data_IF_122941326087
#
_entry.id   IF_122941326087
#
_cell.length_a   1.000
_cell.length_b   1.000
_cell.length_c   1.000
_cell.angle_alpha   90.00
_cell.angle_beta   90.00
_cell.angle_gamma   90.00
#
_symmetry.space_group_name_H-M   'P 1'
#
loop_
_entity.id
_entity.type
_entity.pdbx_description
1 polymer ?
#
# COMPACT_ATOMS: atom_id res chain seq x y z
N UNK A 1 -26.84 4.68 -26.46
CA UNK A 1 -25.80 5.93 -26.27
C UNK A 1 -26.25 6.52 -24.94
N UNK A 2 -26.89 7.51 -24.77
CA UNK A 2 -27.47 7.92 -23.55
C UNK A 2 -27.19 7.14 -22.26
N UNK A 3 -27.39 5.86 -22.05
CA UNK A 3 -27.14 5.07 -20.86
C UNK A 3 -25.70 4.18 -20.72
N UNK A 4 -25.15 4.30 -22.21
CA UNK A 4 -23.95 3.35 -22.95
C UNK A 4 -22.61 4.43 -22.25
N UNK A 5 -22.50 5.96 -22.37
CA UNK A 5 -21.19 6.81 -22.00
C UNK A 5 -21.51 6.72 -20.53
N UNK A 6 -22.62 6.81 -19.66
CA UNK A 6 -22.57 7.02 -18.07
C UNK A 6 -22.12 5.49 -17.65
N UNK A 7 -22.34 5.03 -18.47
CA UNK A 7 -21.85 3.50 -17.90
C UNK A 7 -20.39 2.97 -17.66
N UNK A 8 -19.61 3.31 -18.95
CA UNK A 8 -18.73 3.61 -19.28
C UNK A 8 -17.87 4.16 -18.24
N UNK A 9 -18.35 5.45 -17.80
CA UNK A 9 -17.51 6.19 -17.45
C UNK A 9 -17.22 5.44 -15.24
N UNK A 10 -18.50 5.04 -15.20
CA UNK A 10 -18.70 4.44 -14.47
C UNK A 10 -17.98 2.99 -13.81
N UNK A 11 -17.43 2.08 -15.09
CA UNK A 11 -16.51 0.92 -15.34
C UNK A 11 -15.19 1.89 -14.95
N UNK A 12 -14.94 2.68 -16.02
CA UNK A 12 -13.31 3.28 -15.57
C UNK A 12 -13.26 3.96 -14.50
N UNK A 13 -13.79 4.64 -13.82
CA UNK A 13 -13.99 5.05 -12.19
C UNK A 13 -13.95 3.64 -11.21
N UNK A 14 -14.44 2.14 -11.27
CA UNK A 14 -14.44 1.49 -10.70
C UNK A 14 -13.00 0.65 -11.08
N UNK A 15 -12.34 0.68 -12.76
CA UNK A 15 -11.32 0.14 -12.67
C UNK A 15 -10.34 0.63 -12.19
N UNK A 16 -10.25 2.58 -12.38
CA UNK A 16 -8.89 3.16 -11.97
C UNK A 16 -8.84 2.92 -10.67
N UNK A 17 -9.84 3.06 -9.51
CA UNK A 17 -10.29 2.89 -8.12
C UNK A 17 -9.60 1.22 -7.73
N UNK A 18 -9.75 0.39 -8.10
CA UNK A 18 -9.57 -1.22 -8.14
C UNK A 18 -7.67 -0.72 -8.47
N UNK A 19 -7.54 -0.52 -9.82
CA UNK A 19 -5.72 -0.41 -9.88
C UNK A 19 -5.11 0.48 -9.47
N UNK A 20 -5.79 1.98 -8.55
CA UNK A 20 -5.00 2.76 -7.97
C UNK A 20 -4.11 1.89 -6.61
N UNK A 21 -4.30 0.31 -6.56
CA UNK A 21 -3.51 -0.61 -5.83
C UNK A 21 -1.96 -0.37 -5.85
N UNK A 22 -1.81 0.18 -7.43
CA UNK A 22 -0.61 0.65 -7.54
C UNK A 22 0.09 1.98 -7.45
N UNK A 23 0.48 1.98 -5.78
CA UNK A 23 0.45 3.30 -4.77
C UNK A 23 2.08 3.75 -5.52
N UNK A 24 1.99 5.53 -5.93
CA UNK A 24 2.65 5.85 -7.09
C UNK A 24 3.75 6.21 -6.33
N UNK A 25 4.25 5.86 -4.93
CA UNK A 25 4.82 6.13 -3.90
C UNK A 25 6.07 5.39 -3.68
N UNK A 26 7.58 5.78 -4.18
CA UNK A 26 8.72 4.33 -3.12
C UNK A 26 7.72 4.01 -2.09
N UNK A 27 7.75 2.52 -2.21
CA UNK A 27 7.55 2.15 -1.04
C UNK A 27 8.35 2.39 0.23
N UNK A 28 8.19 2.78 1.68
CA UNK A 28 8.88 3.57 2.69
C UNK A 28 8.36 2.70 4.24
N UNK A 29 9.49 2.25 4.82
CA UNK A 29 8.96 1.79 6.17
C UNK A 29 8.57 3.32 6.73
N UNK A 30 7.48 3.44 7.84
CA UNK A 30 7.46 4.34 8.88
C UNK A 30 7.36 4.38 9.95
N UNK A 31 7.36 4.13 10.88
CA UNK A 31 7.53 3.69 12.33
C UNK A 31 6.33 4.16 12.94
N UNK A 32 5.21 3.45 13.24
CA UNK A 32 3.89 3.68 14.03
C UNK A 32 3.82 3.33 15.26
N UNK A 33 4.86 2.35 16.05
CA UNK A 33 4.45 2.27 17.62
C UNK A 33 6.10 1.66 18.03
N UNK A 34 6.70 1.73 19.18
CA UNK A 34 7.52 1.34 19.99
C UNK A 34 6.97 0.73 21.09
N UNK A 35 7.15 -0.49 21.38
CA UNK A 35 6.29 -1.37 22.69
C UNK A 35 7.87 -2.05 23.03
N UNK A 36 7.70 -2.32 24.29
CA UNK A 36 8.29 -3.39 24.73
C UNK A 36 9.18 -4.72 23.90
N UNK A 37 7.85 -4.98 23.58
CA UNK A 37 8.36 -5.92 22.32
C UNK A 37 9.39 -5.70 20.96
N UNK A 38 9.14 -4.65 20.58
CA UNK A 38 10.17 -4.24 19.40
C UNK A 38 9.74 -2.50 19.36
N UNK A 39 9.72 -2.61 17.98
CA UNK A 39 8.82 -1.69 16.75
C UNK A 39 8.52 -2.10 15.72
N UNK A 40 7.18 -1.33 15.80
CA UNK A 40 5.91 -1.71 14.90
C UNK A 40 6.55 -0.68 13.44
N UNK A 41 6.31 -1.10 12.58
CA UNK A 41 6.52 -0.50 11.04
C UNK A 41 5.52 -0.73 10.56
N UNK A 42 5.10 0.39 9.56
CA UNK A 42 4.24 -0.03 8.58
C UNK A 42 4.05 1.08 7.30
N UNK A 43 4.29 0.57 6.22
CA UNK A 43 4.31 1.14 4.91
C UNK A 43 3.18 2.05 4.59
N UNK A 44 2.66 3.13 4.77
CA UNK A 44 1.37 4.01 4.17
C UNK A 44 1.37 3.50 2.47
N UNK A 45 2.33 3.05 1.93
CA UNK A 45 2.65 3.46 0.71
C UNK A 45 1.73 1.20 0.43
N UNK A 46 2.99 0.54 0.24
CA UNK A 46 1.86 -0.67 0.23
C UNK A 46 1.02 -1.67 1.21
N UNK A 47 1.14 -1.06 2.57
CA UNK A 47 0.38 -1.18 3.79
C UNK A 47 0.68 -2.35 4.36
N UNK A 48 2.54 -2.97 3.82
CA UNK A 48 3.04 -4.00 4.59
C UNK A 48 3.38 -3.77 6.27
N UNK A 49 3.30 -4.06 6.73
CA UNK A 49 3.34 -4.09 8.52
C UNK A 49 4.34 -5.11 9.05
N UNK A 50 5.62 -4.79 9.87
CA UNK A 50 6.72 -5.41 10.03
C UNK A 50 6.88 -5.18 11.39
N UNK A 51 7.48 -5.63 12.27
CA UNK A 51 7.72 -6.00 13.81
C UNK A 51 8.91 -6.33 13.96
N UNK A 52 9.60 -5.45 14.39
CA UNK A 52 11.53 -5.87 14.56
C UNK A 52 11.82 -5.50 15.94
N UNK A 53 12.85 -6.20 16.29
CA UNK A 53 13.27 -5.90 17.85
C UNK A 53 14.27 -4.83 17.77
N UNK A 54 14.94 -4.58 16.84
CA UNK A 54 15.93 -3.55 16.63
C UNK A 54 15.99 -3.43 14.66
N UNK A 55 16.40 -2.19 14.32
CA UNK A 55 17.16 -1.97 13.25
C UNK A 55 15.34 -1.71 12.35
N UNK A 56 15.70 -0.67 11.34
CA UNK A 56 14.36 -0.48 9.53
C UNK A 56 14.06 -1.95 9.35
N UNK A 57 13.22 -2.78 8.97
CA UNK A 57 13.17 -3.87 8.12
C UNK A 57 13.60 -3.23 6.53
N UNK A 58 14.08 -4.18 6.07
CA UNK A 58 14.72 -4.32 4.91
C UNK A 58 13.95 -4.47 3.97
N UNK A 59 12.76 -5.22 3.56
CA UNK A 59 12.00 -5.40 2.58
C UNK A 59 10.59 -4.91 3.08
N UNK A 60 10.12 -3.72 2.11
CA UNK A 60 8.74 -3.48 2.20
C UNK A 60 8.24 -4.59 1.22
N UNK A 61 6.50 -4.87 1.62
CA UNK A 61 5.85 -5.69 0.62
C UNK A 61 5.60 -5.43 -1.17
N UNK A 62 6.54 -4.14 -1.56
CA UNK A 62 6.63 -4.39 -3.02
C UNK A 62 8.28 -4.56 -3.09
N UNK A 63 8.90 -5.02 -2.33
CA UNK A 63 10.32 -5.28 -2.54
C UNK A 63 10.67 -6.62 -2.13
N UNK A 64 9.72 -7.59 -1.28
CA UNK A 64 9.75 -8.63 -0.96
C UNK A 64 10.17 -9.30 -1.82
N UNK A 65 11.04 -10.29 -2.12
CA UNK A 65 11.03 -11.76 -2.91
C UNK A 65 9.65 -12.43 -3.33
N UNK A 66 9.73 -12.67 -4.15
CA UNK A 66 8.24 -13.36 -5.38
C UNK A 66 8.36 -14.31 -5.00
#
# INVERSE_FOLDING_TARGET
MLFLVPLIVIALYVGMYLMRSNKTGACRWRQVGKDEAGVRWRCPVCGAEAETVAGEPKFCGGQGPR
#
